data_IF_159025695559
#
_entry.id   IF_159025695559
#
_cell.length_a   1.000
_cell.length_b   1.000
_cell.length_c   1.000
_cell.angle_alpha   90.00
_cell.angle_beta   90.00
_cell.angle_gamma   90.00
#
_symmetry.space_group_name_H-M   'P 1'
#
loop_
_entity.id
_entity.type
_entity.pdbx_description
1 polymer ?
#
# COMPACT_ATOMS: atom_id res chain seq x y z
N UNK A 1 -6.58 -17.54 -30.22
CA UNK A 1 -5.75 -18.30 -29.22
C UNK A 1 -6.15 -19.32 -29.38
N UNK A 2 -5.06 -20.36 -29.57
CA UNK A 2 -5.47 -21.84 -29.56
C UNK A 2 -5.53 -21.96 -27.99
N UNK A 3 -6.89 -22.61 -27.50
CA UNK A 3 -6.83 -23.35 -25.95
C UNK A 3 -5.74 -24.11 -25.25
N UNK A 4 -4.90 -25.07 -25.70
CA UNK A 4 -3.67 -25.20 -25.16
C UNK A 4 -2.29 -24.40 -25.33
N UNK A 5 -3.26 -23.50 -26.31
CA UNK A 5 -1.50 -22.38 -26.12
C UNK A 5 -1.50 -21.59 -25.16
N UNK A 6 -3.10 -21.18 -24.60
CA UNK A 6 -3.20 -20.64 -23.31
C UNK A 6 -3.15 -21.38 -22.05
N UNK A 7 -3.61 -22.36 -22.07
CA UNK A 7 -3.05 -23.26 -20.91
C UNK A 7 -1.85 -23.46 -20.67
N UNK A 8 -0.66 -23.09 -21.40
CA UNK A 8 0.77 -23.41 -21.73
C UNK A 8 0.95 -22.00 -21.12
N UNK A 9 0.49 -21.10 -21.56
CA UNK A 9 0.89 -19.07 -21.04
C UNK A 9 1.06 -19.14 -19.75
N UNK A 10 -0.71 -19.84 -19.10
CA UNK A 10 -1.02 -19.62 -17.61
C UNK A 10 0.21 -20.74 -16.94
N UNK A 11 0.36 -21.50 -17.32
CA UNK A 11 1.12 -22.64 -16.40
C UNK A 11 2.52 -21.81 -16.60
N UNK A 12 3.33 -20.93 -17.16
CA UNK A 12 4.88 -20.30 -17.35
C UNK A 12 4.23 -19.56 -16.95
N UNK A 13 3.39 -18.41 -16.77
CA UNK A 13 3.05 -16.99 -15.54
C UNK A 13 3.45 -17.72 -14.39
N UNK A 14 2.60 -18.73 -14.12
CA UNK A 14 3.02 -19.13 -12.45
C UNK A 14 4.10 -19.76 -12.20
N UNK A 15 4.81 -20.80 -12.94
CA UNK A 15 6.08 -20.83 -12.89
C UNK A 15 7.38 -20.20 -12.25
N UNK A 16 7.11 -19.21 -13.37
CA UNK A 16 7.62 -17.68 -13.56
C UNK A 16 7.44 -16.72 -11.98
N UNK A 17 6.19 -16.69 -11.25
CA UNK A 17 6.22 -16.89 -10.40
C UNK A 17 6.71 -17.30 -8.91
N UNK A 18 6.43 -18.51 -8.98
CA UNK A 18 7.37 -19.61 -8.20
C UNK A 18 8.52 -19.41 -8.15
N UNK A 19 9.02 -19.25 -8.95
CA UNK A 19 10.29 -19.15 -8.97
C UNK A 19 10.90 -17.61 -8.57
N UNK A 20 10.32 -16.62 -8.75
CA UNK A 20 10.65 -15.57 -7.77
C UNK A 20 10.27 -15.50 -6.60
N UNK A 21 9.07 -16.65 -6.21
CA UNK A 21 9.42 -16.67 -4.60
C UNK A 21 9.96 -17.67 -3.69
N UNK A 22 10.97 -18.58 -4.81
CA UNK A 22 11.90 -19.49 -4.46
C UNK A 22 11.52 -20.81 -4.13
N UNK A 23 9.56 -21.19 -4.73
CA UNK A 23 9.52 -22.14 -4.34
C UNK A 23 8.71 -23.14 -5.27
N UNK A 24 9.83 -22.78 -6.26
CA UNK A 24 9.21 -23.48 -7.92
C UNK A 24 10.14 -25.26 -6.93
N UNK A 25 9.55 -26.05 -7.61
CA UNK A 25 10.10 -27.64 -7.93
C UNK A 25 10.65 -27.93 -8.79
N UNK A 26 11.13 -29.34 -8.71
CA UNK A 26 12.71 -29.61 -9.43
C UNK A 26 11.78 -29.92 -10.47
N UNK A 27 10.45 -30.48 -10.95
CA UNK A 27 10.03 -30.93 -12.51
C UNK A 27 9.53 -29.82 -12.85
N UNK A 28 8.67 -28.46 -12.16
CA UNK A 28 8.88 -27.42 -12.36
C UNK A 28 9.57 -26.74 -13.26
N UNK A 29 11.08 -26.63 -13.00
CA UNK A 29 11.59 -26.18 -13.26
C UNK A 29 12.23 -26.28 -14.53
N UNK A 30 12.59 -28.23 -14.86
CA UNK A 30 12.74 -28.43 -15.90
C UNK A 30 11.20 -28.12 -16.71
N UNK A 31 10.34 -28.05 -17.27
CA UNK A 31 9.20 -27.65 -17.60
C UNK A 31 9.60 -26.04 -18.07
N UNK A 32 9.86 -25.17 -17.05
CA UNK A 32 10.38 -23.64 -17.20
C UNK A 32 11.32 -24.00 -18.50
N UNK A 33 12.68 -24.51 -18.03
CA UNK A 33 13.80 -24.55 -18.69
C UNK A 33 13.63 -24.77 -20.50
N UNK A 34 13.00 -25.98 -20.75
CA UNK A 34 12.37 -26.72 -21.83
C UNK A 34 11.19 -25.06 -22.76
N UNK A 35 10.46 -24.76 -22.03
CA UNK A 35 10.28 -23.62 -22.43
C UNK A 35 11.22 -22.65 -23.19
N UNK A 36 11.67 -22.12 -22.18
CA UNK A 36 12.75 -20.79 -22.72
C UNK A 36 14.14 -21.69 -23.76
N UNK A 37 14.06 -22.72 -24.02
CA UNK A 37 14.62 -22.92 -25.21
C UNK A 37 14.15 -23.55 -26.16
N UNK A 38 12.82 -22.96 -26.57
CA UNK A 38 11.75 -23.18 -27.54
C UNK A 38 12.13 -21.86 -28.36
N UNK A 39 12.07 -20.80 -27.62
CA UNK A 39 12.58 -19.50 -28.41
C UNK A 39 13.56 -18.91 -27.83
N UNK A 40 14.14 -17.80 -28.50
CA UNK A 40 14.98 -16.66 -27.96
C UNK A 40 13.79 -15.34 -27.54
N UNK A 41 12.38 -15.02 -27.83
CA UNK A 41 11.60 -14.45 -27.72
C UNK A 41 11.34 -14.91 -26.14
N UNK A 42 11.19 -16.15 -26.02
CA UNK A 42 10.72 -16.64 -24.54
C UNK A 42 12.08 -16.59 -23.18
N UNK A 43 12.93 -16.49 -24.11
CA UNK A 43 14.38 -15.97 -23.15
C UNK A 43 14.25 -14.69 -22.78
N UNK A 44 13.60 -13.78 -23.64
CA UNK A 44 13.97 -12.09 -23.54
C UNK A 44 12.66 -11.62 -22.65
N UNK A 45 11.34 -12.47 -22.32
CA UNK A 45 10.36 -12.08 -21.64
C UNK A 45 10.83 -12.91 -20.34
N UNK A 46 11.34 -13.31 -20.18
CA UNK A 46 11.40 -14.37 -19.02
C UNK A 46 12.21 -13.45 -18.21
N UNK A 47 13.32 -12.83 -19.10
CA UNK A 47 14.42 -12.04 -18.39
C UNK A 47 13.54 -10.19 -17.95
N UNK A 48 12.90 -10.17 -18.79
CA UNK A 48 11.79 -8.78 -18.19
C UNK A 48 10.84 -9.50 -17.83
N UNK A 49 10.33 -10.89 -17.00
CA UNK A 49 9.60 -10.82 -16.15
C UNK A 49 10.63 -10.73 -14.60
N UNK A 50 11.64 -11.15 -14.51
CA UNK A 50 12.56 -11.33 -13.64
C UNK A 50 13.32 -9.69 -13.36
N UNK A 51 13.36 -8.41 -14.29
CA UNK A 51 14.24 -7.27 -14.10
C UNK A 51 12.93 -6.73 -13.22
N UNK A 52 13.02 -6.05 -12.18
CA UNK A 52 11.86 -5.62 -11.07
C UNK A 52 10.92 -4.36 -11.89
N UNK A 53 11.56 -3.88 -12.77
CA UNK A 53 10.66 -3.05 -13.43
C UNK A 53 9.37 -3.32 -14.10
N UNK A 54 9.46 -4.13 -14.36
CA UNK A 54 8.00 -5.50 -15.18
C UNK A 54 7.67 -6.38 -14.28
N UNK A 55 8.16 -6.46 -12.96
CA UNK A 55 7.29 -7.24 -12.33
C UNK A 55 5.65 -6.70 -11.68
N UNK A 56 5.71 -5.40 -11.84
CA UNK A 56 4.75 -4.61 -11.16
C UNK A 56 3.31 -4.88 -12.58
N UNK A 57 3.28 -4.76 -13.83
CA UNK A 57 2.61 -5.12 -14.54
C UNK A 57 2.49 -6.83 -15.02
N UNK A 58 2.87 -7.85 -14.64
CA UNK A 58 2.56 -8.96 -14.74
C UNK A 58 1.88 -9.90 -13.75
N UNK A 59 1.99 -8.97 -12.47
CA UNK A 59 1.08 -9.25 -11.68
C UNK A 59 -0.46 -8.86 -11.78
N UNK A 60 -0.52 -7.75 -12.27
CA UNK A 60 -2.11 -6.90 -12.70
C UNK A 60 -2.62 -7.62 -13.29
N UNK A 61 -1.75 -8.60 -14.66
CA UNK A 61 -2.24 -9.30 -15.63
C UNK A 61 -3.10 -10.48 -15.27
N UNK A 62 -2.12 -11.37 -14.57
CA UNK A 62 -1.90 -12.24 -13.97
C UNK A 62 -3.55 -12.72 -13.25
N UNK A 63 -3.76 -11.51 -12.40
CA UNK A 63 -4.88 -11.87 -11.24
C UNK A 63 -6.42 -11.74 -12.45
N UNK A 64 -6.36 -10.69 -13.08
CA UNK A 64 -7.07 -10.15 -14.11
C UNK A 64 -8.20 -11.33 -14.95
N UNK A 65 -6.83 -12.43 -15.35
CA UNK A 65 -7.01 -13.01 -16.00
C UNK A 65 -7.46 -14.57 -15.04
N UNK A 66 -7.18 -14.25 -14.37
CA UNK A 66 -7.41 -15.71 -13.44
C UNK A 66 -8.94 -15.47 -13.12
N UNK A 67 -9.89 -14.27 -12.84
CA UNK A 67 -10.92 -13.63 -12.69
C UNK A 67 -12.06 -14.00 -13.81
N UNK A 68 -11.50 -14.05 -14.95
CA UNK A 68 -12.28 -14.19 -16.17
C UNK A 68 -12.37 -15.43 -16.17
N UNK A 69 -11.69 -16.68 -16.37
CA UNK A 69 -11.53 -17.70 -16.44
C UNK A 69 -12.40 -18.24 -15.40
N UNK A 70 -12.72 -17.84 -14.35
CA UNK A 70 -13.74 -18.69 -13.21
C UNK A 70 -14.99 -17.82 -13.88
N UNK A 71 -15.03 -16.75 -14.31
CA UNK A 71 -16.70 -16.61 -14.72
C UNK A 71 -17.27 -17.03 -15.95
N UNK A 72 -15.87 -17.50 -17.14
CA UNK A 72 -16.43 -18.23 -18.27
C UNK A 72 -16.62 -19.71 -18.01
N UNK A 73 -15.85 -20.27 -16.80
CA UNK A 73 -16.27 -21.50 -16.14
C UNK A 73 -17.28 -22.08 -15.88
N UNK A 74 -18.07 -20.78 -14.99
CA UNK A 74 -19.22 -20.91 -14.51
C UNK A 74 -20.71 -20.19 -15.89
N UNK A 75 -20.18 -19.94 -16.86
CA UNK A 75 -21.48 -19.84 -18.32
C UNK A 75 -21.54 -20.77 -18.50
N UNK A 76 -20.54 -21.84 -18.94
CA UNK A 76 -20.30 -23.10 -19.58
C UNK A 76 -21.02 -24.00 -18.47
N UNK A 77 -20.94 -24.12 -17.61
CA UNK A 77 -21.53 -25.21 -16.93
C UNK A 77 -23.63 -24.99 -16.81
N UNK A 78 -23.96 -24.32 -17.39
CA UNK A 78 -25.39 -23.56 -17.03
C UNK A 78 -25.77 -23.62 -18.37
N UNK A 79 -25.33 -24.75 -19.44
CA UNK A 79 -25.89 -24.70 -21.11
C UNK A 79 -26.73 -25.51 -20.61
N UNK A 80 -28.28 -25.25 -20.00
CA UNK A 80 -29.42 -26.07 -20.37
C UNK A 80 -29.95 -26.71 -21.79
N UNK A 81 -29.95 -27.95 -22.09
CA UNK A 81 -30.14 -28.80 -23.05
C UNK A 81 -31.26 -29.00 -23.01
N UNK A 82 -32.29 -27.97 -24.07
CA UNK A 82 -34.22 -27.94 -24.05
C UNK A 82 -34.39 -29.73 -24.67
N UNK A 83 -34.68 -30.58 -24.18
CA UNK A 83 -35.12 -31.69 -24.23
C UNK A 83 -36.67 -31.48 -24.98
N UNK A 84 -37.17 -31.50 -25.77
CA UNK A 84 -38.22 -31.37 -26.75
C UNK A 84 -38.92 -32.31 -26.22
N UNK A 85 -40.27 -32.36 -25.87
CA UNK A 85 -41.43 -33.04 -24.90
C UNK A 85 -42.68 -32.59 -25.56
N UNK A 86 -43.53 -33.26 -26.15
CA UNK A 86 -44.77 -33.22 -27.15
C UNK A 86 -45.77 -32.68 -26.10
N UNK A 87 -46.41 -32.09 -26.86
CA UNK A 87 -47.69 -31.00 -25.82
C UNK A 87 -48.90 -32.15 -25.23
N UNK A 88 -48.98 -32.52 -24.61
CA UNK A 88 -50.39 -33.41 -23.88
C UNK A 88 -50.93 -32.66 -22.48
N UNK A 89 -51.74 -31.44 -22.11
CA UNK A 89 -52.73 -31.52 -21.13
C UNK A 89 -52.43 -29.89 -20.57
N UNK A 90 -52.89 -29.24 -21.71
CA UNK A 90 -52.70 -27.28 -21.46
C UNK A 90 -54.19 -27.02 -21.07
N UNK A 91 -55.08 -27.94 -20.93
CA UNK A 91 -56.53 -27.22 -20.07
C UNK A 91 -56.99 -27.11 -18.88
N UNK A 92 -55.99 -27.84 -17.90
CA UNK A 92 -56.23 -27.94 -16.74
C UNK A 92 -55.42 -27.12 -15.52
N UNK A 93 -54.45 -26.27 -16.13
CA UNK A 93 -53.45 -25.14 -15.70
C UNK A 93 -54.34 -24.03 -15.50
N UNK A 94 -55.11 -23.46 -15.99
CA UNK A 94 -55.36 -22.11 -16.47
C UNK A 94 -55.64 -21.49 -15.21
N UNK A 95 -55.92 -21.76 -14.13
CA UNK A 95 -56.02 -21.06 -13.09
C UNK A 95 -54.38 -20.81 -11.99
N UNK A 96 -53.48 -21.86 -12.42
CA UNK A 96 -52.01 -21.35 -11.97
C UNK A 96 -51.06 -20.67 -12.86
N UNK A 97 -51.81 -20.43 -14.26
CA UNK A 97 -51.17 -19.70 -15.34
C UNK A 97 -51.63 -18.23 -14.52
N UNK A 98 -52.50 -17.44 -13.80
CA UNK A 98 -53.15 -16.36 -13.45
C UNK A 98 -52.34 -16.19 -12.02
N UNK A 99 -52.07 -17.03 -11.17
CA UNK A 99 -51.26 -16.70 -10.18
C UNK A 99 -49.70 -16.67 -10.39
N UNK A 100 -49.26 -17.36 -11.38
CA UNK A 100 -47.71 -17.50 -11.80
C UNK A 100 -47.33 -15.89 -12.81
N UNK A 101 -48.48 -15.69 -13.36
CA UNK A 101 -48.13 -13.92 -14.00
C UNK A 101 -47.80 -12.96 -12.93
N UNK A 102 -48.97 -13.13 -11.77
CA UNK A 102 -48.69 -11.93 -10.83
C UNK A 102 -47.53 -12.14 -9.97
N UNK A 103 -47.17 -13.16 -9.88
CA UNK A 103 -45.54 -13.74 -8.82
C UNK A 103 -44.59 -12.91 -9.71
N UNK A 104 -44.56 -13.40 -11.27
CA UNK A 104 -44.10 -12.80 -11.76
C UNK A 104 -43.46 -11.08 -12.38
N UNK A 105 -45.04 -11.07 -12.18
CA UNK A 105 -45.35 -8.97 -12.07
C UNK A 105 -44.65 -8.65 -10.88
N UNK A 106 -44.94 -9.08 -9.56
CA UNK A 106 -44.67 -8.84 -8.41
C UNK A 106 -42.85 -8.92 -8.27
N UNK A 107 -42.25 -9.89 -8.81
CA UNK A 107 -40.87 -9.89 -9.09
C UNK A 107 -40.36 -9.48 -10.04
N UNK A 108 -40.56 -8.83 -11.12
CA UNK A 108 -40.37 -8.07 -11.85
C UNK A 108 -40.65 -6.06 -11.21
N UNK A 109 -41.74 -6.18 -10.66
CA UNK A 109 -41.76 -4.82 -10.01
C UNK A 109 -40.45 -4.90 -8.64
N UNK A 110 -40.65 -5.72 -7.86
CA UNK A 110 -39.45 -6.08 -6.76
C UNK A 110 -37.59 -6.10 -7.57
N UNK A 111 -37.91 -6.54 -8.61
CA UNK A 111 -36.55 -6.26 -9.72
C UNK A 111 -36.54 -5.26 -10.01
N UNK A 112 -37.45 -4.38 -10.78
CA UNK A 112 -37.21 -3.18 -10.60
C UNK A 112 -37.31 -1.85 -9.67
N UNK A 113 -37.76 -2.13 -9.06
CA UNK A 113 -37.85 -1.81 -7.64
C UNK A 113 -35.72 -1.44 -7.16
N UNK A 114 -35.89 -2.93 -6.98
CA UNK A 114 -34.46 -3.38 -6.59
C UNK A 114 -33.07 -2.70 -7.63
N UNK A 115 -33.42 -2.39 -8.76
CA UNK A 115 -32.60 -1.86 -9.93
C UNK A 115 -32.99 -0.42 -9.38
N UNK A 116 -33.87 0.12 -9.21
CA UNK A 116 -33.90 1.44 -8.84
C UNK A 116 -33.68 1.80 -7.41
N UNK A 117 -33.13 1.10 -6.90
CA UNK A 117 -32.19 1.52 -5.65
C UNK A 117 -30.81 1.70 -6.53
N UNK A 118 -30.44 2.90 -7.19
CA UNK A 118 -29.53 3.54 -7.51
C UNK A 118 -28.55 3.66 -6.84
N UNK A 119 -27.08 2.82 -6.69
CA UNK A 119 -26.09 3.10 -5.17
C UNK A 119 -26.11 4.81 -5.31
N UNK A 120 -25.64 5.49 -4.07
CA UNK A 120 -25.81 6.43 -4.09
C UNK A 120 -24.27 6.62 -4.69
N UNK A 121 -24.46 7.54 -5.82
CA UNK A 121 -23.07 8.14 -6.62
C UNK A 121 -22.52 8.45 -5.75
N UNK A 122 -21.25 8.46 -5.21
CA UNK A 122 -20.59 9.15 -4.58
C UNK A 122 -20.09 9.93 -5.41
N UNK A 123 -20.36 11.13 -5.43
CA UNK A 123 -20.46 12.72 -6.23
C UNK A 123 -18.82 12.98 -5.00
N UNK A 124 -18.09 12.02 -5.85
CA UNK A 124 -16.43 12.62 -5.94
C UNK A 124 -16.55 13.45 -7.19
N UNK A 125 -17.02 15.02 -7.63
CA UNK A 125 -16.89 15.23 -8.52
C UNK A 125 -15.68 15.37 -9.61
N UNK A 126 -15.42 15.04 -9.93
CA UNK A 126 -14.69 14.46 -11.42
C UNK A 126 -13.70 15.67 -11.56
N UNK A 127 -13.85 16.54 -11.13
CA UNK A 127 -12.99 17.74 -11.14
C UNK A 127 -11.90 17.70 -9.88
N UNK A 128 -12.10 16.89 -8.63
CA UNK A 128 -10.90 17.40 -7.65
C UNK A 128 -10.69 16.13 -7.10
N UNK A 129 -10.42 15.24 -7.93
CA UNK A 129 -9.68 14.12 -7.43
C UNK A 129 -8.14 13.71 -6.69
N UNK A 130 -7.86 13.62 -5.74
CA UNK A 130 -6.44 13.68 -5.51
C UNK A 130 -5.70 12.66 -5.52
N UNK A 131 -4.62 12.93 -6.11
CA UNK A 131 -3.69 11.92 -7.19
C UNK A 131 -2.60 11.42 -5.88
N UNK A 132 -1.91 9.93 -6.14
CA UNK A 132 -1.36 9.78 -5.10
C UNK A 132 0.06 10.63 -4.98
N UNK A 133 0.63 10.56 -3.97
CA UNK A 133 1.64 10.81 -3.19
C UNK A 133 3.17 10.84 -4.01
N UNK A 134 3.64 12.09 -4.30
CA UNK A 134 5.09 12.27 -5.74
C UNK A 134 6.08 12.29 -4.95
N UNK A 135 7.37 12.24 -5.60
CA UNK A 135 8.48 12.77 -4.62
C UNK A 135 8.97 13.84 -4.41
N UNK A 136 8.68 14.20 -3.43
CA UNK A 136 8.87 15.72 -2.75
C UNK A 136 9.27 15.78 -1.70
N UNK A 137 10.55 16.25 -1.65
CA UNK A 137 11.29 16.69 -0.31
C UNK A 137 12.09 18.09 0.13
N UNK A 138 11.96 18.87 1.45
CA UNK A 138 12.82 19.86 1.21
C UNK A 138 13.97 19.69 2.30
N UNK A 139 15.31 20.18 2.16
CA UNK A 139 16.49 19.90 2.72
C UNK A 139 16.63 21.52 3.46
N UNK A 140 16.80 21.32 5.01
CA UNK A 140 17.27 22.62 5.48
C UNK A 140 18.73 22.38 6.16
N UNK A 141 19.83 23.39 6.09
CA UNK A 141 20.46 22.81 6.69
C UNK A 141 20.71 23.57 7.74
N UNK A 142 22.04 23.57 8.40
CA UNK A 142 21.49 24.31 10.33
C UNK A 142 22.47 25.81 9.76
N UNK A 143 22.94 26.01 8.85
CA UNK A 143 23.21 27.33 8.53
C UNK A 143 22.20 28.37 8.10
N UNK A 144 21.21 27.77 7.71
CA UNK A 144 19.42 28.30 7.08
C UNK A 144 19.62 28.12 5.67
N UNK A 145 20.33 27.26 4.93
CA UNK A 145 20.11 27.29 3.77
C UNK A 145 19.42 26.13 3.81
N UNK A 146 18.38 26.29 2.40
CA UNK A 146 17.20 25.77 2.07
C UNK A 146 17.37 25.07 0.83
N UNK A 147 16.49 23.93 0.25
CA UNK A 147 16.34 23.21 -0.84
C UNK A 147 16.01 22.43 -1.42
N UNK A 148 14.58 22.60 -2.46
CA UNK A 148 13.45 21.83 -2.68
C UNK A 148 14.18 20.69 -3.84
N UNK A 149 13.84 19.78 -3.56
CA UNK A 149 14.59 18.29 -4.25
C UNK A 149 13.61 18.45 -5.41
N UNK A 150 14.34 18.38 -6.65
CA UNK A 150 13.42 17.36 -8.02
C UNK A 150 12.40 16.52 -7.88
N UNK A 151 11.19 16.90 -8.32
CA UNK A 151 10.41 15.75 -8.00
C UNK A 151 10.71 14.62 -9.02
N UNK A 152 11.07 14.72 -10.28
CA UNK A 152 11.59 13.98 -10.98
C UNK A 152 12.98 12.71 -10.41
N UNK A 153 13.48 13.01 -9.61
CA UNK A 153 14.78 12.48 -9.07
C UNK A 153 13.82 11.36 -7.73
N UNK A 154 14.45 10.55 -7.65
CA UNK A 154 14.20 9.45 -6.45
C UNK A 154 14.83 9.36 -5.34
N UNK A 155 16.15 9.66 -5.77
CA UNK A 155 17.06 9.64 -4.39
C UNK A 155 17.90 11.42 -4.15
N UNK A 156 18.58 11.21 -3.20
CA UNK A 156 19.57 12.05 -3.31
C UNK A 156 20.55 11.62 -1.85
N UNK A 157 21.40 12.10 -2.27
CA UNK A 157 22.79 11.62 -1.32
C UNK A 157 23.90 12.87 -0.73
N UNK A 158 23.32 13.25 1.03
CA UNK A 158 23.63 14.35 1.38
C UNK A 158 24.68 13.62 2.16
N UNK A 159 26.00 14.38 2.49
CA UNK A 159 27.68 14.33 3.01
C UNK A 159 28.12 15.62 3.25
N UNK A 160 29.51 14.97 3.53
CA UNK A 160 30.29 16.01 4.05
C UNK A 160 30.61 17.45 3.03
N UNK A 161 30.77 16.65 1.83
CA UNK A 161 31.01 17.31 1.12
C UNK A 161 30.19 17.76 -0.24
N UNK A 162 28.78 17.52 -0.02
CA UNK A 162 27.59 18.47 -0.86
C UNK A 162 26.47 17.73 -0.59
N UNK A 163 25.29 17.80 -1.33
CA UNK A 163 23.91 17.23 -1.35
C UNK A 163 24.05 17.06 -3.37
N UNK A 164 23.67 15.77 -3.47
CA UNK A 164 24.03 15.41 -4.96
C UNK A 164 22.87 14.20 -5.20
N UNK A 165 22.23 14.61 -6.08
CA UNK A 165 20.66 13.50 -6.90
C UNK A 165 21.98 12.04 -7.19
N UNK A 166 21.56 11.07 -7.29
CA UNK A 166 22.20 9.60 -7.61
C UNK A 166 22.52 10.03 -9.25
N UNK A 167 21.93 10.39 -10.13
CA UNK A 167 22.22 10.99 -11.56
C UNK A 167 23.73 11.24 -11.17
N UNK A 168 24.37 12.05 -10.17
CA UNK A 168 25.36 12.79 -9.92
C UNK A 168 25.42 14.66 -9.86
N UNK A 169 24.06 14.92 -10.42
CA UNK A 169 24.10 16.49 -10.77
C UNK A 169 24.00 16.50 -9.36
N UNK A 170 24.67 17.90 -8.78
CA UNK A 170 25.06 18.90 -7.47
C UNK A 170 23.87 19.53 -7.49
N UNK A 171 23.11 19.63 -6.18
CA UNK A 171 22.49 20.59 -5.72
C UNK A 171 22.93 21.46 -4.88
N UNK A 172 23.71 21.39 -4.05
CA UNK A 172 24.63 22.64 -3.00
C UNK A 172 25.95 21.46 -2.89
N UNK A 173 26.93 22.21 -2.88
CA UNK A 173 28.49 21.84 -2.17
C UNK A 173 28.39 22.32 -0.49
N UNK A 174 28.80 21.86 0.49
CA UNK A 174 29.03 21.66 1.58
C UNK A 174 30.48 22.06 2.22
N UNK A 175 30.96 22.87 2.72
CA UNK A 175 32.27 23.10 3.07
C UNK A 175 32.35 23.26 4.63
N UNK A 176 31.71 22.89 5.38
CA UNK A 176 31.76 22.24 6.53
C UNK A 176 30.89 20.83 6.98
N UNK A 177 31.03 20.59 8.30
CA UNK A 177 30.42 19.25 8.96
C UNK A 177 29.19 20.63 9.45
N UNK A 178 27.60 20.47 9.01
CA UNK A 178 26.92 20.93 9.37
C UNK A 178 25.38 19.71 9.81
N UNK A 179 24.23 20.03 10.15
CA UNK A 179 23.39 19.74 10.39
C UNK A 179 22.45 19.46 9.02
N UNK A 180 21.74 18.47 9.05
CA UNK A 180 20.81 18.41 7.27
C UNK A 180 19.27 17.87 8.12
N UNK A 181 18.27 19.13 7.67
CA UNK A 181 17.06 18.18 8.29
C UNK A 181 16.54 18.09 6.82
N UNK A 182 15.58 16.63 6.40
CA UNK A 182 15.39 16.80 5.15
C UNK A 182 13.69 16.16 6.05
N UNK A 183 12.79 16.99 5.13
CA UNK A 183 11.17 16.91 5.33
C UNK A 183 10.68 16.43 4.11
N UNK A 184 9.83 15.86 4.00
CA UNK A 184 8.95 14.98 2.91
C UNK A 184 7.43 16.03 3.31
N UNK A 185 6.61 16.28 2.61
CA UNK A 185 5.33 17.21 3.44
C UNK A 185 4.50 15.65 2.86
N UNK A 186 2.91 16.44 3.39
CA UNK A 186 1.77 15.15 3.17
C UNK A 186 1.79 15.22 1.81
N UNK A 187 1.40 14.13 0.84
CA UNK A 187 1.58 13.39 -0.14
C UNK A 187 3.00 14.01 -0.91
N UNK A 188 3.84 13.27 -0.55
CA UNK A 188 5.17 13.83 -0.50
C UNK A 188 6.07 12.56 -0.25
N UNK A 189 6.90 11.96 -0.77
CA UNK A 189 7.95 11.10 -0.31
C UNK A 189 9.09 10.96 -0.84
N UNK A 190 10.29 10.86 -0.12
CA UNK A 190 11.65 10.85 -0.89
C UNK A 190 12.47 9.79 -0.04
N UNK A 191 13.64 9.40 -1.07
CA UNK A 191 14.87 8.38 -0.85
C UNK A 191 16.18 9.42 -0.66
N UNK A 192 17.05 9.04 0.79
CA UNK A 192 18.01 9.34 1.16
C UNK A 192 19.34 8.49 1.86
N UNK A 193 20.83 9.01 0.35
CA UNK A 193 21.38 8.02 1.24
C UNK A 193 22.39 8.72 2.10
N UNK A 194 22.48 8.51 3.68
CA UNK A 194 22.83 9.10 4.26
C UNK A 194 24.40 8.72 3.97
N UNK A 195 25.69 9.29 5.07
CA UNK A 195 26.97 9.86 5.20
C UNK A 195 27.21 8.23 4.93
N UNK A 196 27.23 7.71 5.56
CA UNK A 196 27.69 6.46 5.68
C UNK A 196 26.80 4.98 4.89
N UNK A 197 26.23 5.16 4.11
CA UNK A 197 25.85 4.58 3.00
C UNK A 197 24.42 4.21 3.63
N UNK A 198 24.34 4.53 4.17
CA UNK A 198 22.51 4.03 4.84
C UNK A 198 21.53 4.53 4.14
N UNK A 199 20.64 3.87 3.42
CA UNK A 199 19.25 4.25 2.61
C UNK A 199 18.31 4.31 3.65
N UNK A 200 17.14 5.56 3.35
CA UNK A 200 15.96 5.61 3.79
C UNK A 200 15.35 6.37 3.44
N UNK A 201 14.49 5.51 3.05
CA UNK A 201 12.68 5.82 2.58
C UNK A 201 12.10 6.34 3.16
N UNK A 202 11.29 8.39 3.05
CA UNK A 202 10.91 8.97 4.10
C UNK A 202 9.16 8.68 3.48
N UNK A 203 8.54 8.01 4.36
CA UNK A 203 6.96 8.01 3.84
C UNK A 203 6.06 9.68 4.34
N UNK A 204 5.43 10.06 3.54
CA UNK A 204 4.75 11.06 3.79
C UNK A 204 4.57 11.68 4.54
N UNK A 205 4.77 13.04 5.15
CA UNK A 205 4.45 13.91 6.49
C UNK A 205 5.83 13.89 7.48
N UNK A 206 6.73 13.19 7.00
CA UNK A 206 8.33 12.77 7.67
C UNK A 206 9.31 13.59 7.61
N UNK A 207 10.09 13.65 8.52
CA UNK A 207 11.66 14.84 8.59
C UNK A 207 12.32 13.44 9.45
N UNK A 208 13.54 13.73 8.44
CA UNK A 208 14.52 13.09 9.31
C UNK A 208 15.92 14.09 9.43
N UNK A 209 16.61 14.18 10.70
CA UNK A 209 17.04 15.11 10.91
C UNK A 209 18.85 13.77 11.36
N UNK A 210 20.13 14.33 10.62
CA UNK A 210 21.04 13.94 11.15
C UNK A 210 22.20 14.88 10.50
N UNK A 211 23.41 14.98 11.15
CA UNK A 211 25.15 15.50 10.42
C UNK A 211 25.23 15.10 9.42
N UNK A 212 25.99 15.91 8.74
CA UNK A 212 26.38 15.26 7.30
C UNK A 212 27.73 14.93 7.11
N UNK A 213 28.47 14.80 8.48
CA UNK A 213 29.78 13.64 8.91
C UNK A 213 29.08 13.43 10.33
N UNK A 214 29.13 11.95 10.46
CA UNK A 214 29.30 11.01 11.79
C UNK A 214 30.08 11.03 12.51
N UNK A 215 29.83 11.08 13.93
CA UNK A 215 30.64 10.85 14.79
C UNK A 215 31.77 9.54 15.24
N UNK A 216 32.88 9.58 15.04
CA UNK A 216 33.33 8.52 15.48
C UNK A 216 33.11 7.10 15.88
N UNK A 217 32.23 7.82 17.05
CA UNK A 217 31.59 6.47 18.04
C UNK A 217 30.47 6.41 17.81
N UNK A 218 29.47 7.17 17.05
CA UNK A 218 28.29 6.65 16.62
C UNK A 218 27.47 6.90 15.65
N UNK A 219 26.74 6.67 14.68
CA UNK A 219 26.11 7.44 13.44
C UNK A 219 25.04 7.56 14.45
N UNK A 220 24.16 8.46 14.83
CA UNK A 220 22.52 8.61 15.09
C UNK A 220 21.89 10.16 14.43
N UNK A 221 21.04 9.80 14.52
CA UNK A 221 19.98 10.19 13.64
C UNK A 221 18.99 10.81 14.33
N UNK A 222 17.45 11.54 14.17
CA UNK A 222 16.62 11.79 14.79
C UNK A 222 15.28 12.10 13.84
N UNK A 223 14.17 11.16 14.16
CA UNK A 223 12.81 10.88 13.19
C UNK A 223 11.61 11.32 13.86
N UNK A 224 10.67 11.79 13.01
CA UNK A 224 9.41 12.39 13.27
C UNK A 224 9.01 11.89 11.75
N UNK A 225 7.73 10.77 11.82
CA UNK A 225 6.97 10.52 11.11
C UNK A 225 6.91 8.98 10.88
N UNK A 226 7.15 8.56 9.68
CA UNK A 226 7.67 7.34 9.34
C UNK A 226 8.82 6.67 8.19
N UNK A 227 9.67 6.22 8.96
CA UNK A 227 10.82 5.66 8.21
C UNK A 227 10.93 4.34 7.73
N UNK A 228 11.84 3.70 7.19
CA UNK A 228 12.52 2.48 6.63
C UNK A 228 14.06 2.85 6.03
N UNK A 229 15.15 1.83 7.23
CA UNK A 229 16.05 2.10 7.40
C UNK A 229 16.77 0.64 6.16
N UNK A 230 17.69 0.97 5.32
CA UNK A 230 18.61 -0.41 4.95
C UNK A 230 20.25 0.53 5.66
N UNK A 231 20.15 -0.30 7.06
CA UNK A 231 21.66 0.45 7.77
C UNK A 231 22.76 0.22 7.11
N UNK A 232 23.51 0.57 6.60
CA UNK A 232 25.20 -0.24 6.75
C UNK A 232 25.29 -0.78 7.54
N UNK A 233 26.16 -1.75 7.21
CA UNK A 233 27.32 -2.69 8.39
C UNK A 233 28.43 -2.08 9.13
N UNK A 234 28.27 -2.10 10.07
CA UNK A 234 29.45 -1.11 11.11
C UNK A 234 29.74 -1.88 12.42
N UNK A 235 30.12 -2.85 13.30
CA UNK A 235 30.48 -3.47 13.91
C UNK A 235 30.53 -2.44 15.18
N UNK A 236 31.22 -1.31 14.89
CA UNK A 236 32.51 -0.73 15.64
C UNK A 236 31.90 0.73 16.06
N UNK A 237 30.72 0.76 15.21
CA UNK A 237 29.59 2.29 15.10
C UNK A 237 28.43 1.91 15.21
N UNK A 238 27.83 2.05 15.94
CA UNK A 238 25.93 1.47 16.16
C UNK A 238 25.53 2.68 15.58
N UNK A 239 24.57 2.56 14.77
CA UNK A 239 23.63 3.21 14.17
C UNK A 239 22.41 3.79 15.70
N UNK A 240 22.07 4.91 15.63
CA UNK A 240 20.67 5.54 16.94
C UNK A 240 19.82 5.77 15.70
N UNK A 241 18.40 5.54 15.90
CA UNK A 241 17.30 6.16 15.44
C UNK A 241 17.07 6.87 17.06
N UNK A 242 16.46 8.24 16.88
CA UNK A 242 15.63 8.66 18.09
C UNK A 242 14.41 9.51 17.58
N UNK A 243 13.26 8.90 18.47
CA UNK A 243 12.07 9.49 17.98
C UNK A 243 11.59 10.26 19.25
N UNK A 244 10.57 11.30 19.39
CA UNK A 244 9.96 11.53 20.79
C UNK A 244 10.23 10.57 22.06
N UNK A 245 9.61 9.28 21.89
CA UNK A 245 9.62 8.18 22.87
C UNK A 245 11.03 7.25 22.86
N UNK A 246 11.10 7.13 22.05
CA UNK A 246 12.09 5.98 22.07
C UNK A 246 13.66 6.04 21.40
N UNK A 247 14.67 5.43 21.66
CA UNK A 247 15.85 5.52 20.73
C UNK A 247 15.97 3.76 20.47
N UNK A 248 16.31 3.63 19.48
CA UNK A 248 16.57 2.56 18.61
C UNK A 248 18.03 2.43 18.16
N UNK A 249 18.68 1.01 18.35
CA UNK A 249 20.34 1.24 18.15
C UNK A 249 19.92 -0.47 17.29
N UNK A 250 21.17 -0.39 16.57
CA UNK A 250 21.70 -0.94 15.39
C UNK A 250 22.81 -0.96 15.19
N UNK A 251 23.21 -1.82 14.18
CA UNK A 251 24.72 -2.74 13.88
C UNK A 251 24.59 -2.78 11.94
N UNK A 252 23.78 -2.87 11.64
CA UNK A 252 23.74 -3.21 10.32
C UNK A 252 22.23 -3.82 10.20
N UNK A 253 21.39 -3.23 9.54
CA UNK A 253 19.43 -3.92 10.10
C UNK A 253 18.82 -3.21 8.87
N UNK A 254 17.28 -3.86 8.48
CA UNK A 254 16.42 -3.68 7.82
C UNK A 254 15.75 -3.23 8.55
N UNK A 255 14.78 -2.34 8.68
CA UNK A 255 13.76 -1.76 9.64
C UNK A 255 13.01 -0.85 9.44
N UNK A 256 11.52 -0.65 9.96
CA UNK A 256 10.47 0.10 9.77
C UNK A 256 10.84 0.72 11.01
N UNK A 257 10.50 2.59 11.10
CA UNK A 257 9.64 3.25 12.51
C UNK A 257 8.76 4.01 12.07
N UNK A 258 7.15 3.68 12.81
CA UNK A 258 6.43 4.80 12.66
C UNK A 258 6.22 4.94 13.85
N UNK A 259 6.61 6.73 13.86
CA UNK A 259 6.93 7.95 14.85
C UNK A 259 5.91 8.64 14.34
N UNK A 260 4.87 9.02 13.73
CA UNK A 260 3.75 10.12 13.53
C UNK A 260 3.56 10.57 15.05
N UNK A 261 3.36 11.71 15.16
CA UNK A 261 3.13 12.38 16.07
C UNK A 261 1.74 12.43 16.67
N UNK A 262 1.26 12.40 15.68
CA UNK A 262 -0.35 11.95 15.60
C UNK A 262 -0.56 10.98 16.54
N UNK A 263 -0.21 9.86 15.99
CA UNK A 263 -0.42 7.99 16.61
C UNK A 263 0.09 8.50 18.05
N UNK A 264 -1.05 7.49 18.35
CA UNK A 264 -0.82 7.00 19.86
C UNK A 264 -0.02 6.39 20.07
N UNK A 265 0.44 5.81 19.27
CA UNK A 265 1.86 4.66 19.37
C UNK A 265 3.14 4.51 18.14
N UNK A 266 4.06 4.21 18.76
CA UNK A 266 5.72 4.29 17.79
C UNK A 266 5.53 3.08 17.93
N UNK A 267 5.60 2.41 16.60
CA UNK A 267 6.00 1.37 16.32
C UNK A 267 7.48 0.98 15.74
N UNK A 268 8.58 -0.35 15.74
CA UNK A 268 9.33 -0.63 15.09
C UNK A 268 9.61 -1.82 14.87
N UNK A 269 9.35 -2.28 13.30
CA UNK A 269 8.93 -3.52 12.82
C UNK A 269 10.56 -3.74 12.30
N UNK A 270 11.11 -4.92 12.37
CA UNK A 270 12.23 -5.96 12.20
C UNK A 270 11.91 -6.67 10.81
N UNK A 271 12.65 -6.53 9.78
CA UNK A 271 12.63 -7.53 8.60
C UNK A 271 13.99 -7.83 8.81
N UNK A 272 15.58 -7.66 8.72
CA UNK A 272 16.32 -8.29 8.79
C UNK A 272 17.47 -7.89 9.89
N UNK A 273 18.76 -8.57 10.85
CA UNK A 273 19.36 -8.17 11.56
C UNK A 273 18.89 -8.26 12.96
N UNK A 274 19.31 -7.42 13.40
CA UNK A 274 18.94 -6.90 15.26
C UNK A 274 18.68 -5.92 15.72
N UNK A 275 17.69 -5.36 16.50
CA UNK A 275 16.98 -4.01 16.91
C UNK A 275 17.46 -4.05 18.72
N UNK A 276 17.73 -3.48 18.71
CA UNK A 276 17.48 -2.80 20.30
C UNK A 276 16.78 -1.76 20.49
N UNK A 277 15.62 -1.70 21.14
CA UNK A 277 14.86 -0.54 21.45
C UNK A 277 14.49 -0.12 22.80
N UNK A 278 14.55 1.07 22.92
CA UNK A 278 15.18 1.54 24.40
C UNK A 278 13.76 2.61 24.62
N UNK A 279 12.88 2.31 25.58
CA UNK A 279 11.92 3.36 25.80
C UNK A 279 12.74 4.49 26.32
N UNK A 280 12.47 5.44 26.42
CA UNK A 280 12.85 6.99 26.97
C UNK A 280 12.46 7.34 27.95
N UNK A 281 11.53 7.20 28.81
CA UNK A 281 10.63 7.50 30.46
C UNK A 281 11.22 6.70 31.41
N UNK A 282 11.09 5.66 31.40
CA UNK A 282 11.47 4.28 31.84
C UNK A 282 12.36 3.22 31.86
N UNK A 283 13.08 4.08 30.61
CA UNK A 283 14.12 3.41 30.32
C UNK A 283 13.66 1.54 29.84
N UNK A 284 12.65 0.99 30.01
CA UNK A 284 12.83 -0.34 29.17
C UNK A 284 12.96 -0.68 28.14
N UNK A 285 13.67 -1.29 28.39
CA UNK A 285 14.31 -2.31 26.87
C UNK A 285 14.19 -3.24 25.95
N UNK A 286 13.88 -3.80 25.27
CA UNK A 286 13.90 -4.90 24.40
C UNK A 286 14.48 -4.99 23.10
N UNK A 287 14.62 -6.25 22.69
CA UNK A 287 15.41 -6.76 21.21
C UNK A 287 14.15 -7.46 20.61
N UNK A 288 14.36 -7.25 19.47
CA UNK A 288 13.81 -7.72 18.33
C UNK A 288 14.21 -8.39 17.57
N UNK A 289 13.88 -9.71 17.00
CA UNK A 289 14.34 -10.56 15.97
C UNK A 289 13.67 -9.84 14.92
N UNK A 290 14.10 -10.68 13.89
CA UNK A 290 13.28 -10.49 12.18
C UNK A 290 11.91 -11.28 12.48
N UNK A 291 10.61 -10.63 11.99
CA UNK A 291 9.53 -11.15 12.09
C UNK A 291 8.79 -10.09 13.34
N UNK A 292 9.70 -9.84 14.57
CA UNK A 292 8.99 -8.85 15.55
C UNK A 292 8.49 -7.03 15.32
N UNK A 293 7.67 -6.87 16.29
CA UNK A 293 7.36 -5.52 16.19
C UNK A 293 7.33 -4.78 18.33
N UNK A 294 7.92 -3.44 18.07
CA UNK A 294 7.80 -3.41 19.46
C UNK A 294 6.77 -2.03 19.09
N UNK A 295 5.95 -2.16 20.28
CA UNK A 295 4.96 -1.00 20.36
C UNK A 295 5.26 -0.24 21.54
N UNK A 296 5.75 1.11 21.47
CA UNK A 296 5.65 1.90 22.04
C UNK A 296 4.56 3.26 22.92
N UNK A 297 3.93 3.08 24.01
CA UNK A 297 2.98 4.20 23.89
C UNK A 297 3.46 5.32 24.80
N UNK A 298 4.95 5.24 24.96
CA UNK A 298 5.62 6.12 25.85
C UNK A 298 5.66 6.05 27.41
N UNK A 299 4.66 4.88 27.91
CA UNK A 299 4.81 4.89 29.21
C UNK A 299 5.06 3.19 29.17
N UNK A 300 4.47 2.48 28.33
CA UNK A 300 4.78 0.93 28.38
C UNK A 300 5.72 0.70 26.72
N UNK A 301 6.32 -0.72 26.88
CA UNK A 301 7.12 -0.85 25.90
C UNK A 301 7.01 -2.50 25.43
N UNK A 302 5.97 -2.88 24.89
CA UNK A 302 6.21 -4.33 24.51
C UNK A 302 6.66 -4.88 22.83
N UNK A 303 6.91 -6.26 22.89
CA UNK A 303 7.32 -6.90 21.88
C UNK A 303 6.11 -7.92 21.28
N UNK A 304 5.55 -8.16 20.33
CA UNK A 304 5.10 -9.51 19.69
C UNK A 304 4.79 -9.88 17.86
N UNK A 305 4.93 -10.78 17.69
CA UNK A 305 5.43 -10.89 16.28
C UNK A 305 4.43 -10.36 15.51
N UNK A 306 4.85 -10.23 13.75
CA UNK A 306 3.71 -9.39 13.12
C UNK A 306 4.25 -10.14 11.65
N UNK A 307 3.19 -9.64 10.42
CA UNK A 307 3.61 -9.86 9.50
C UNK A 307 4.39 -8.68 8.99
N UNK A 308 5.30 -8.76 8.94
CA UNK A 308 6.26 -8.04 8.36
C UNK A 308 6.18 -7.24 7.05
N UNK A 309 5.17 -8.37 6.13
CA UNK A 309 5.25 -7.47 4.81
C UNK A 309 3.53 -6.66 4.88
N UNK A 310 3.03 -7.13 5.92
CA UNK A 310 2.09 -6.23 5.88
C UNK A 310 2.20 -4.73 6.41
N UNK A 311 2.65 -4.95 7.73
CA UNK A 311 3.30 -3.48 8.39
C UNK A 311 3.99 -2.58 7.54
N UNK A 312 4.96 -3.56 6.62
CA UNK A 312 5.81 -2.63 5.70
C UNK A 312 5.40 -2.57 4.55
N UNK A 313 3.85 -2.70 3.96
CA UNK A 313 3.58 -2.67 2.71
C UNK A 313 3.77 -1.34 1.44
N UNK A 314 3.77 -0.35 2.49
CA UNK A 314 4.02 1.12 2.26
C UNK A 314 5.14 1.19 1.46
N UNK A 315 6.59 0.56 1.75
CA UNK A 315 7.44 0.63 1.66
C UNK A 315 7.90 -0.53 -0.02
N UNK A 316 6.96 -1.23 -0.59
CA UNK A 316 5.86 -1.76 -1.44
C UNK A 316 5.02 -1.25 -2.48
N UNK A 317 4.88 0.19 -1.86
CA UNK A 317 4.01 0.74 -2.96
C UNK A 317 2.55 0.51 -2.79
N UNK A 318 1.91 -0.02 -1.81
CA UNK A 318 1.05 -0.68 -1.21
C UNK A 318 0.52 -0.18 0.32
N UNK A 319 -1.11 -0.41 0.28
CA UNK A 319 -1.84 -0.20 1.14
C UNK A 319 -1.77 -1.23 1.47
N UNK A 320 -2.23 -1.71 3.00
CA UNK A 320 -2.19 -2.79 3.81
C UNK A 320 -3.73 -1.79 4.73
N UNK A 321 -4.86 -3.12 4.64
CA UNK A 321 -5.71 -2.19 5.38
C UNK A 321 -6.31 -3.36 6.33
N UNK A 322 -5.67 -4.77 6.24
CA UNK A 322 -5.95 -5.99 7.13
C UNK A 322 -6.08 -5.25 8.65
N UNK A 323 -7.61 -5.47 9.24
CA UNK A 323 -7.55 -5.17 10.24
C UNK A 323 -7.20 -3.75 11.02
N UNK A 324 -7.37 -3.19 10.27
CA UNK A 324 -7.07 -2.00 10.73
C UNK A 324 -8.70 -1.07 11.00
N UNK A 325 -8.75 0.09 11.78
CA UNK A 325 -9.96 0.39 12.15
C UNK A 325 -9.92 1.43 10.94
N UNK A 326 -11.36 2.05 10.71
CA UNK A 326 -11.75 3.05 9.83
C UNK A 326 -10.86 4.83 9.82
N UNK A 327 -10.75 4.89 10.95
CA UNK A 327 -9.41 6.08 12.17
C UNK A 327 -8.16 5.73 11.18
N UNK A 328 -7.29 3.97 11.22
CA UNK A 328 -5.77 4.26 11.20
C UNK A 328 -5.92 4.37 9.53
N UNK A 329 -6.95 3.90 8.59
CA UNK A 329 -7.38 3.81 7.15
C UNK A 329 -7.26 4.81 6.86
N UNK A 330 -7.62 6.46 7.21
CA UNK A 330 -8.07 7.46 6.78
C UNK A 330 -6.62 8.18 7.62
N UNK A 331 -6.17 7.95 8.60
CA UNK A 331 -4.94 8.63 9.04
C UNK A 331 -3.79 8.36 7.99
N UNK A 332 -3.62 6.85 7.57
CA UNK A 332 -2.39 6.49 6.45
C UNK A 332 -3.07 7.61 5.29
N UNK A 333 -4.70 7.56 5.19
CA UNK A 333 -5.00 8.05 3.73
C UNK A 333 -4.46 9.65 3.78
N UNK A 334 -4.95 10.61 4.73
CA UNK A 334 -4.85 11.80 4.90
C UNK A 334 -3.09 12.06 5.03
N UNK A 335 -2.50 11.39 5.41
CA UNK A 335 -0.88 11.57 4.98
C UNK A 335 -0.24 11.44 3.65
N UNK A 336 -0.82 10.25 2.60
CA UNK A 336 -0.84 9.96 1.54
C UNK A 336 -1.15 10.86 0.67
N UNK A 337 -2.46 11.30 0.35
CA UNK A 337 -3.29 12.39 -0.41
C UNK A 337 -3.19 13.69 0.12
N UNK A 338 -2.95 14.15 0.81
CA UNK A 338 -2.19 15.27 2.03
C UNK A 338 -3.84 16.39 2.02
N UNK A 339 -4.89 15.28 2.48
CA UNK A 339 -6.49 15.86 3.03
C UNK A 339 -6.15 15.45 4.41
N UNK A 340 -7.48 16.30 5.01
CA UNK A 340 -7.81 16.47 6.11
C UNK A 340 -9.02 16.27 6.25
N UNK A 341 -9.38 14.73 7.36
CA UNK A 341 -10.52 13.92 7.18
C UNK A 341 -11.45 14.62 8.62
N UNK A 342 -12.56 14.50 8.21
CA UNK A 342 -13.46 15.29 9.20
C UNK A 342 -14.37 14.13 9.42
N UNK A 343 -14.60 13.81 10.67
CA UNK A 343 -15.98 13.18 10.98
C UNK A 343 -17.47 13.90 11.36
N UNK A 344 -18.63 13.54 10.58
CA UNK A 344 -19.48 13.90 11.14
C UNK A 344 -20.58 13.01 11.92
N UNK A 345 -21.21 13.35 12.71
CA UNK A 345 -22.14 12.75 13.80
C UNK A 345 -21.03 11.74 13.70
N UNK A 346 -21.89 10.50 14.57
CA UNK A 346 -21.43 8.82 15.20
C UNK A 346 -20.85 8.32 14.31
N UNK A 347 -19.87 8.33 13.61
CA UNK A 347 -19.45 7.95 12.70
C UNK A 347 -18.53 6.49 13.04
N UNK A 348 -19.14 4.53 12.75
CA UNK A 348 -18.43 3.67 13.33
C UNK A 348 -17.45 3.49 13.10
N UNK A 349 -16.40 3.11 14.21
CA UNK A 349 -15.09 2.59 13.83
C UNK A 349 -14.54 1.17 13.25
N UNK A 350 -15.14 1.19 12.08
CA UNK A 350 -15.03 -0.49 11.47
C UNK A 350 -14.08 -0.78 10.81
N UNK A 351 -13.77 -2.02 10.78
CA UNK A 351 -12.63 -2.56 10.38
C UNK A 351 -12.72 -3.15 9.11
N UNK A 352 -11.62 -2.70 8.89
CA UNK A 352 -10.93 -2.80 7.17
C UNK A 352 -10.39 -4.34 6.81
N UNK A 353 -10.71 -4.80 5.48
CA UNK A 353 -9.40 -5.67 5.11
C UNK A 353 -8.92 -5.78 3.43
N UNK A 354 -7.72 -6.19 3.50
CA UNK A 354 -7.17 -6.37 1.89
C UNK A 354 -6.37 -4.94 2.04
N UNK A 355 -6.32 -4.79 0.61
CA UNK A 355 -5.17 -3.32 0.40
C UNK A 355 -5.29 -3.04 -1.35
N UNK A 356 -4.46 -2.28 -1.30
CA UNK A 356 -4.35 -1.63 -3.38
C UNK A 356 -2.65 -0.85 -2.88
N UNK A 357 -2.96 -0.37 -4.26
CA UNK A 357 -1.71 -0.42 -4.44
C UNK A 357 -1.89 1.42 -4.86
N UNK A 358 -0.55 2.10 -3.87
CA UNK A 358 -0.41 3.63 -3.35
C UNK A 358 -0.60 4.23 -4.63
N UNK A 359 -0.13 3.74 -6.02
CA UNK A 359 -0.59 4.64 -7.29
C UNK A 359 -1.94 4.97 -7.63
N UNK A 360 -3.04 4.06 -7.06
CA UNK A 360 -4.60 4.37 -7.02
C UNK A 360 -4.91 6.14 -6.57
N UNK A 361 -5.85 6.67 -7.88
CA UNK A 361 -6.14 7.76 -7.41
C UNK A 361 -6.64 7.57 -5.71
N UNK A 362 -7.47 8.75 -5.27
CA UNK A 362 -8.04 8.51 -3.90
C UNK A 362 -9.60 7.88 -4.03
N UNK A 363 -10.45 8.69 -5.07
CA UNK A 363 -11.73 7.99 -5.63
C UNK A 363 -11.71 6.59 -5.45
N UNK A 364 -11.00 5.70 -6.63
CA UNK A 364 -10.37 4.58 -6.30
C UNK A 364 -10.55 3.62 -4.78
N UNK A 365 -9.82 4.10 -4.05
CA UNK A 365 -9.63 3.53 -2.87
C UNK A 365 -10.62 4.23 -2.43
N UNK A 366 -11.62 5.05 -1.68
CA UNK A 366 -13.27 5.72 -1.42
C UNK A 366 -14.09 4.53 -2.04
N UNK A 367 -14.13 3.99 -3.18
CA UNK A 367 -14.90 2.94 -3.86
C UNK A 367 -14.69 1.69 -2.88
N UNK A 368 -13.98 1.18 -2.92
CA UNK A 368 -13.12 -0.11 -2.14
C UNK A 368 -13.68 0.01 -0.92
N UNK A 369 -14.02 1.23 -0.63
CA UNK A 369 -14.22 1.18 1.39
C UNK A 369 -16.08 1.80 1.63
N UNK A 370 -16.23 1.74 0.28
CA UNK A 370 -17.87 2.11 0.28
C UNK A 370 -18.68 0.93 1.17
N UNK A 371 -18.38 -0.43 0.89
CA UNK A 371 -18.95 -1.41 1.50
C UNK A 371 -19.53 -1.27 3.03
N UNK A 372 -19.35 -0.19 3.80
CA UNK A 372 -19.49 -0.08 5.00
C UNK A 372 -19.97 0.99 5.61
N UNK A 373 -21.61 1.05 4.79
CA UNK A 373 -22.44 2.05 5.47
C UNK A 373 -21.72 3.26 5.66
N UNK A 374 -20.68 3.59 5.00
CA UNK A 374 -20.21 4.86 4.85
C UNK A 374 -20.30 6.20 3.31
N UNK A 375 -20.94 7.38 3.96
CA UNK A 375 -20.83 8.67 2.71
C UNK A 375 -19.36 8.94 2.61
N UNK A 376 -18.81 9.32 1.79
CA UNK A 376 -17.39 10.11 1.85
C UNK A 376 -18.32 11.10 0.85
N UNK A 377 -17.13 12.74 1.19
CA UNK A 377 -17.61 13.93 0.33
C UNK A 377 -16.54 14.47 0.13
N UNK A 378 -15.60 14.48 -0.70
CA UNK A 378 -13.95 15.37 -1.10
C UNK A 378 -14.61 16.83 -1.35
N UNK A 379 -14.13 17.25 -0.42
CA UNK A 379 -14.68 19.16 -0.73
C UNK A 379 -13.41 19.63 -1.66
N UNK A 380 -13.30 21.13 -2.42
CA UNK A 380 -12.75 21.63 -3.05
C UNK A 380 -11.37 22.37 -2.01
N UNK A 381 -11.65 22.56 -1.08
CA UNK A 381 -10.63 23.04 -0.24
C UNK A 381 -9.89 21.37 0.42
N UNK A 382 -9.80 20.33 0.03
CA UNK A 382 -8.98 19.11 0.50
C UNK A 382 -9.73 18.66 1.69
N UNK A 383 -11.04 18.91 2.12
CA UNK A 383 -11.27 18.40 3.31
C UNK A 383 -12.13 16.71 2.91
N UNK A 384 -11.45 15.45 3.54
CA UNK A 384 -12.69 14.52 3.52
C UNK A 384 -13.24 14.73 4.14
N UNK A 385 -14.78 14.18 4.14
CA UNK A 385 -16.08 14.16 4.61
C UNK A 385 -16.51 13.31 5.10
N UNK A 386 -16.34 12.45 6.67
CA UNK A 386 -17.03 10.76 6.44
C UNK A 386 -18.13 11.17 7.36
N UNK A 387 -19.43 10.53 7.10
CA UNK A 387 -20.89 10.36 7.96
C UNK A 387 -21.51 8.69 7.26
N UNK A 388 -21.65 8.09 8.45
CA UNK A 388 -22.69 7.44 8.06
C UNK A 388 -23.83 7.68 6.81
N UNK A 389 -24.05 6.54 6.42
CA UNK A 389 -24.84 6.81 4.91
C UNK A 389 -25.78 6.66 5.95
N UNK A 390 -27.16 7.90 5.29
CA UNK A 390 -28.35 7.37 5.62
C UNK A 390 -29.41 6.76 4.89
N UNK A 391 -29.81 5.49 5.02
CA UNK A 391 -30.32 4.83 3.93
C UNK A 391 -31.59 5.41 3.73
N UNK A 392 -32.58 6.24 4.46
CA UNK A 392 -33.75 7.21 4.62
C UNK A 392 -33.84 8.73 3.52
N UNK A 393 -32.12 9.04 3.56
CA UNK A 393 -32.24 10.71 2.77
C UNK A 393 -32.74 10.87 1.42
N UNK A 394 -33.36 9.79 0.81
CA UNK A 394 -33.27 9.90 -0.25
C UNK A 394 -34.81 10.16 -0.67
N UNK A 395 -35.68 10.59 -0.27
CA UNK A 395 -37.19 10.81 -0.63
C UNK A 395 -37.42 12.22 0.00
N UNK A 396 -36.32 13.30 -0.69
CA UNK A 396 -37.14 14.70 -0.36
C UNK A 396 -36.24 15.58 -0.87
N UNK A 397 -36.85 15.90 -2.25
CA UNK A 397 -36.09 17.01 -3.23
C UNK A 397 -37.12 16.77 -4.35
N UNK A 398 -37.93 17.47 -4.48
CA UNK A 398 -38.79 17.86 -5.18
C UNK A 398 -38.13 18.52 -6.64
#
# INVERSE_FOLDING_TARGET
>A
MDPKEEEKLIRISTLVLQELQGTLTGEDRLFLESWLQESASNKEIYQRCLNGQHQRKAYVNLQYFEKQRNFESLKNKISFHPKKRRPALLKRLWPYAAAASVLLALSVVWYWNRENSRPVEVQLGAVNDRLPASNQAIITLSDGRRYELNKGEKQVLINGSGIRYDDGHEVASIDAAVSAKIETPRGGTYEVTLPDGTLVKLNAGTTLSYPTVFNKDKREVSLRGEAYFEVAKRKDQPFIVRTKNQEVQVLGTHFNINAYPTAAQTKTTLLEGKVQVKELIRGKKVTLLPGDQSVSTGAELSRHPVNVQQEMAWVYGKFNFDGKSLRQVMDELSQWYAIDVVYKGDVPDVAFFGGTFRTSKLSTILKILKDQDLSYQLTDDGKLIIEKSDPKGQKGGQ
#
